data_IF_437948559621
#
_entry.id   IF_437948559621
#
_cell.length_a   1.000
_cell.length_b   1.000
_cell.length_c   1.000
_cell.angle_alpha   90.00
_cell.angle_beta   90.00
_cell.angle_gamma   90.00
#
_symmetry.space_group_name_H-M   'P 1'
#
loop_
_entity.id
_entity.type
_entity.pdbx_description
1 polymer ?
#
# COMPACT_ATOMS: atom_id res chain seq x y z
N UNK A 1 35.92 23.12 -21.78
CA UNK A 1 34.65 23.53 -21.80
C UNK A 1 34.32 24.71 -21.46
N UNK A 2 34.01 25.87 -22.25
CA UNK A 2 33.71 27.24 -21.73
C UNK A 2 32.79 27.96 -20.59
N UNK A 3 32.48 28.08 -20.05
CA UNK A 3 31.44 28.59 -18.73
C UNK A 3 30.28 29.65 -20.04
N UNK A 4 29.97 29.38 -20.62
CA UNK A 4 29.17 30.89 -21.68
C UNK A 4 27.97 31.36 -21.19
N UNK A 5 27.68 31.98 -20.43
CA UNK A 5 26.52 32.43 -20.32
C UNK A 5 25.52 32.31 -20.92
N UNK A 6 23.57 32.06 -20.59
CA UNK A 6 23.02 32.30 -21.72
C UNK A 6 22.75 33.32 -21.34
N UNK A 7 22.85 33.83 -22.92
CA UNK A 7 22.26 35.42 -23.45
C UNK A 7 20.86 35.08 -23.43
N UNK A 8 20.03 36.50 -23.42
CA UNK A 8 18.42 36.80 -24.20
C UNK A 8 18.35 36.13 -24.93
N UNK A 9 19.08 36.27 -26.15
CA UNK A 9 18.77 35.86 -27.38
C UNK A 9 19.07 34.09 -27.43
N UNK A 10 19.88 33.53 -26.77
CA UNK A 10 19.70 32.07 -26.77
C UNK A 10 18.69 31.57 -25.75
N UNK A 11 18.27 32.28 -24.75
CA UNK A 11 17.05 32.01 -23.85
C UNK A 11 15.46 32.06 -24.78
N UNK A 12 15.49 33.12 -25.54
CA UNK A 12 14.27 33.06 -26.31
C UNK A 12 14.21 32.15 -27.10
N UNK A 13 15.76 31.82 -27.77
CA UNK A 13 15.59 30.89 -29.22
C UNK A 13 15.22 29.24 -28.76
N UNK A 14 15.72 29.37 -27.11
CA UNK A 14 15.14 28.24 -26.69
C UNK A 14 13.83 27.71 -26.19
N UNK A 15 13.19 29.07 -25.60
CA UNK A 15 11.84 29.07 -24.92
C UNK A 15 10.70 28.50 -27.00
N UNK A 16 11.26 29.04 -27.89
CA UNK A 16 10.36 28.57 -29.15
C UNK A 16 10.78 27.47 -29.38
N UNK A 17 12.47 26.86 -29.70
CA UNK A 17 12.46 25.41 -30.26
C UNK A 17 12.32 24.41 -29.25
N UNK A 18 12.65 24.37 -27.97
CA UNK A 18 12.52 23.62 -27.05
C UNK A 18 11.16 22.73 -27.43
N UNK A 19 9.87 23.45 -27.50
CA UNK A 19 8.75 22.21 -27.59
C UNK A 19 9.04 21.11 -28.61
N UNK A 20 9.46 21.23 -29.78
CA UNK A 20 9.40 20.48 -31.47
C UNK A 20 11.10 20.06 -31.33
N UNK A 21 12.05 20.44 -30.55
CA UNK A 21 13.22 19.76 -31.20
C UNK A 21 13.74 18.82 -30.26
N UNK A 22 14.88 17.66 -30.76
CA UNK A 22 15.65 17.12 -30.03
C UNK A 22 16.36 18.15 -29.13
N UNK A 23 16.75 17.34 -27.91
CA UNK A 23 17.83 18.23 -27.00
C UNK A 23 18.79 18.49 -27.64
N UNK A 24 19.50 17.34 -27.74
CA UNK A 24 20.82 17.10 -28.98
C UNK A 24 21.15 17.71 -30.40
N UNK A 25 20.22 18.42 -30.66
CA UNK A 25 19.88 19.14 -32.03
C UNK A 25 19.95 20.63 -31.19
N UNK A 26 19.52 20.70 -30.10
CA UNK A 26 19.63 22.21 -29.70
C UNK A 26 20.66 22.83 -29.19
N UNK A 27 21.38 21.47 -28.44
CA UNK A 27 22.51 21.44 -27.63
C UNK A 27 23.67 21.85 -28.76
N UNK A 28 23.83 20.93 -30.13
CA UNK A 28 24.48 21.22 -31.17
C UNK A 28 24.50 22.87 -30.99
N UNK A 29 23.34 23.29 -31.92
CA UNK A 29 22.83 24.39 -32.40
C UNK A 29 23.74 25.52 -31.34
N UNK A 30 23.49 25.25 -29.86
CA UNK A 30 23.94 26.02 -29.09
C UNK A 30 25.39 26.06 -28.31
N UNK A 31 26.04 25.81 -28.91
CA UNK A 31 27.33 25.13 -28.65
C UNK A 31 27.71 24.34 -27.28
N UNK A 32 26.27 23.64 -26.59
CA UNK A 32 25.91 23.20 -25.25
C UNK A 32 26.21 22.06 -25.10
N UNK A 33 26.25 21.39 -23.77
CA UNK A 33 26.07 20.14 -23.24
C UNK A 33 24.57 19.93 -23.31
N UNK A 34 23.90 18.57 -24.09
CA UNK A 34 22.53 18.28 -23.34
C UNK A 34 21.96 18.35 -22.06
N UNK A 35 22.82 17.99 -21.09
CA UNK A 35 22.67 18.65 -19.82
C UNK A 35 22.40 20.15 -19.38
N UNK A 36 23.19 21.06 -19.91
CA UNK A 36 23.06 22.06 -19.50
C UNK A 36 21.67 22.79 -19.83
N UNK A 37 21.68 22.34 -21.76
CA UNK A 37 20.23 22.67 -22.47
C UNK A 37 19.28 22.24 -21.24
N UNK A 38 19.20 21.14 -20.85
CA UNK A 38 17.98 20.45 -19.90
C UNK A 38 17.62 21.49 -18.83
N UNK A 39 18.81 21.38 -18.05
CA UNK A 39 18.94 22.61 -16.61
C UNK A 39 18.18 24.21 -16.95
N UNK A 40 18.64 24.41 -18.26
CA UNK A 40 18.09 25.53 -18.79
C UNK A 40 16.68 25.77 -18.89
N UNK A 41 16.06 24.97 -19.67
CA UNK A 41 15.14 24.71 -20.03
C UNK A 41 14.19 24.05 -18.58
N UNK A 42 14.75 23.40 -17.61
CA UNK A 42 13.74 23.30 -16.47
C UNK A 42 13.37 24.31 -15.37
N UNK A 43 14.62 25.36 -15.51
CA UNK A 43 14.49 26.61 -14.93
C UNK A 43 13.51 27.72 -15.50
N UNK A 44 13.34 27.59 -16.99
CA UNK A 44 12.54 28.29 -17.53
C UNK A 44 10.67 27.37 -17.82
N UNK A 45 10.82 26.78 -17.52
CA UNK A 45 9.46 25.58 -16.93
C UNK A 45 8.78 25.19 -18.17
N UNK A 46 10.51 24.59 -19.32
CA UNK A 46 9.79 24.69 -20.66
C UNK A 46 9.46 22.80 -20.67
N UNK A 47 7.94 22.56 -21.72
CA UNK A 47 8.15 21.42 -21.75
C UNK A 47 8.01 20.92 -23.28
N UNK A 48 8.04 19.97 -23.96
CA UNK A 48 8.17 19.57 -25.00
C UNK A 48 6.70 19.48 -25.76
N UNK A 49 6.12 20.01 -27.04
CA UNK A 49 4.64 20.01 -27.24
C UNK A 49 4.18 18.11 -27.32
N UNK A 50 3.03 18.15 -27.32
CA UNK A 50 2.37 17.14 -27.65
C UNK A 50 2.47 16.33 -29.15
N UNK A 51 3.00 16.85 -29.89
CA UNK A 51 3.10 16.52 -31.00
C UNK A 51 4.79 16.38 -31.32
N UNK A 52 5.50 16.79 -30.81
CA UNK A 52 6.91 16.42 -30.84
C UNK A 52 6.82 14.53 -29.78
N UNK A 53 6.06 15.09 -28.59
CA UNK A 53 5.98 13.65 -27.34
C UNK A 53 5.40 12.38 -28.59
N UNK A 54 3.83 12.68 -29.63
CA UNK A 54 3.77 11.88 -30.25
C UNK A 54 4.98 11.31 -31.41
N UNK A 55 6.13 11.68 -32.00
CA UNK A 55 7.11 11.86 -32.59
C UNK A 55 7.68 11.03 -32.38
N UNK A 56 8.60 10.20 -33.68
CA UNK A 56 9.47 9.05 -33.39
C UNK A 56 10.20 9.65 -32.64
N UNK A 57 10.88 10.94 -33.08
CA UNK A 57 12.14 11.31 -32.44
C UNK A 57 12.20 11.89 -31.00
N UNK A 58 11.18 11.55 -30.47
CA UNK A 58 10.93 11.91 -28.78
C UNK A 58 11.87 10.52 -27.83
N UNK A 59 12.21 10.03 -28.74
CA UNK A 59 12.73 8.22 -27.80
C UNK A 59 11.90 7.74 -26.84
N UNK A 60 10.38 8.55 -26.70
CA UNK A 60 9.32 7.60 -26.37
C UNK A 60 9.15 6.39 -26.73
N UNK A 61 8.49 5.07 -26.33
CA UNK A 61 7.84 3.97 -27.00
C UNK A 61 6.60 4.41 -27.04
N UNK A 62 6.17 4.18 -28.28
CA UNK A 62 4.97 4.53 -28.89
C UNK A 62 3.80 3.39 -28.37
N UNK A 63 2.92 3.92 -27.91
CA UNK A 63 2.00 2.13 -27.52
C UNK A 63 1.63 1.13 -28.71
N UNK A 64 2.30 0.36 -28.28
CA UNK A 64 2.45 -0.61 -29.73
C UNK A 64 3.85 -1.27 -30.58
N UNK A 65 4.47 -0.39 -30.50
CA UNK A 65 5.67 0.36 -31.19
C UNK A 65 6.78 -1.25 -30.19
N UNK A 66 7.59 -2.09 -31.13
CA UNK A 66 8.43 -3.16 -30.81
C UNK A 66 9.75 -2.39 -31.49
N UNK A 67 10.48 -1.64 -30.95
CA UNK A 67 11.90 -0.95 -31.87
C UNK A 67 13.24 -2.01 -31.05
N UNK A 68 13.09 -3.08 -29.86
CA UNK A 68 14.13 -3.97 -29.72
C UNK A 68 13.74 -5.58 -30.14
N UNK A 69 12.99 -5.55 -31.29
CA UNK A 69 12.38 -6.72 -31.78
C UNK A 69 13.61 -8.13 -31.66
N UNK A 70 14.86 -7.23 -31.56
CA UNK A 70 16.07 -8.24 -31.93
C UNK A 70 16.89 -8.65 -30.30
N UNK A 71 16.77 -7.72 -29.45
CA UNK A 71 17.03 -7.65 -28.43
C UNK A 71 16.56 -8.47 -27.27
N UNK A 72 15.28 -8.24 -27.72
CA UNK A 72 14.57 -8.84 -26.24
C UNK A 72 13.78 -9.99 -26.08
N UNK A 73 13.92 -10.14 -25.01
CA UNK A 73 13.55 -11.79 -24.01
C UNK A 73 12.33 -12.26 -25.53
N UNK A 74 12.68 -13.13 -25.92
CA UNK A 74 11.31 -14.00 -26.38
C UNK A 74 10.73 -15.04 -25.34
N UNK A 75 9.12 -14.96 -25.62
CA UNK A 75 8.48 -15.80 -24.54
C UNK A 75 9.41 -17.25 -24.29
N UNK A 76 9.54 -17.85 -23.43
CA UNK A 76 10.05 -19.03 -23.00
C UNK A 76 11.62 -19.02 -22.97
N UNK A 77 12.13 -17.73 -23.46
CA UNK A 77 13.30 -17.68 -22.86
C UNK A 77 14.25 -17.89 -21.10
N UNK A 78 15.09 -19.15 -21.44
CA UNK A 78 15.34 -19.80 -19.96
C UNK A 78 16.58 -18.34 -19.96
N UNK A 79 16.58 -17.49 -19.13
CA UNK A 79 17.89 -16.72 -18.97
C UNK A 79 18.92 -17.57 -18.11
N UNK A 80 20.07 -17.42 -18.45
CA UNK A 80 21.49 -17.89 -17.84
C UNK A 80 21.82 -18.27 -16.05
N UNK A 81 20.82 -17.23 -15.34
CA UNK A 81 21.04 -17.42 -13.97
C UNK A 81 19.60 -18.67 -13.59
N UNK A 82 18.67 -18.63 -14.46
CA UNK A 82 17.63 -19.37 -13.93
C UNK A 82 17.90 -20.99 -13.44
N UNK A 83 17.27 -20.90 -11.77
CA UNK A 83 17.84 -21.83 -11.12
C UNK A 83 19.08 -22.36 -10.82
N UNK A 84 20.36 -21.16 -11.09
CA UNK A 84 21.54 -21.29 -10.47
C UNK A 84 21.08 -20.42 -9.34
N UNK A 85 21.92 -21.24 -7.80
CA UNK A 85 21.43 -20.33 -7.10
C UNK A 85 22.68 -19.08 -6.83
N UNK A 86 22.43 -17.87 -6.42
CA UNK A 86 23.21 -16.80 -6.08
C UNK A 86 23.60 -16.45 -4.54
N UNK A 87 25.25 -16.65 -4.75
CA UNK A 87 25.56 -16.04 -2.79
C UNK A 87 25.66 -14.72 -3.56
N UNK A 88 25.43 -13.67 -2.89
CA UNK A 88 26.06 -12.21 -2.63
C UNK A 88 27.13 -12.68 -1.95
N UNK A 89 28.54 -12.49 -2.58
CA UNK A 89 29.81 -12.40 -1.69
C UNK A 89 30.25 -10.96 -1.05
N UNK A 90 31.13 -10.40 -0.30
CA UNK A 90 31.34 -9.76 0.57
C UNK A 90 30.54 -9.47 1.76
N UNK A 91 30.46 -8.52 2.34
CA UNK A 91 29.87 -8.18 3.72
C UNK A 91 28.45 -8.76 3.60
N UNK A 92 28.11 -9.11 2.57
CA UNK A 92 26.33 -9.18 2.81
C UNK A 92 25.76 -10.37 3.62
N UNK A 93 26.57 -11.19 3.66
CA UNK A 93 26.16 -12.49 4.92
C UNK A 93 26.45 -11.75 6.50
N UNK A 94 26.81 -10.50 6.68
CA UNK A 94 27.07 -9.84 8.20
C UNK A 94 25.75 -9.24 8.07
N UNK A 95 24.58 -9.16 7.15
CA UNK A 95 23.47 -8.62 7.32
C UNK A 95 22.47 -9.41 6.52
N UNK A 96 22.26 -10.74 6.15
CA UNK A 96 21.53 -11.56 6.14
C UNK A 96 20.31 -11.53 6.81
N UNK A 97 19.13 -11.36 6.43
CA UNK A 97 18.36 -11.28 7.70
C UNK A 97 18.40 -13.04 8.08
N UNK A 98 18.71 -13.48 9.14
CA UNK A 98 18.83 -14.59 10.09
C UNK A 98 16.84 -15.49 10.35
N UNK A 99 16.92 -16.67 9.88
CA UNK A 99 15.70 -16.90 9.94
C UNK A 99 15.19 -17.28 11.18
N UNK A 100 13.95 -16.70 11.99
CA UNK A 100 13.66 -16.24 13.46
C UNK A 100 14.60 -15.70 13.97
N UNK A 101 15.38 -14.45 13.50
CA UNK A 101 15.83 -13.37 14.23
C UNK A 101 14.72 -12.11 14.32
N UNK A 102 14.79 -12.04 15.44
CA UNK A 102 14.16 -10.74 15.83
C UNK A 102 14.84 -9.52 15.53
N UNK A 103 15.21 -9.04 14.75
CA UNK A 103 15.98 -7.48 14.34
C UNK A 103 14.85 -6.37 13.37
N UNK A 104 15.87 -5.12 14.17
CA UNK A 104 15.02 -3.97 13.32
C UNK A 104 13.92 -3.95 14.09
N UNK A 105 12.97 -3.39 12.92
CA UNK A 105 11.23 -3.16 13.70
C UNK A 105 10.50 -4.34 14.39
N UNK A 106 10.80 -5.30 14.00
CA UNK A 106 10.29 -6.59 14.91
C UNK A 106 10.79 -6.88 16.30
N UNK A 107 12.05 -5.75 16.51
CA UNK A 107 12.11 -6.10 18.20
C UNK A 107 11.66 -5.16 18.48
N UNK A 108 11.93 -3.62 17.67
CA UNK A 108 10.64 -2.25 18.36
C UNK A 108 9.64 -2.42 18.65
N UNK A 109 9.09 -3.31 17.91
CA UNK A 109 7.64 -3.84 17.88
C UNK A 109 7.45 -4.66 18.62
N UNK A 110 8.22 -5.43 19.32
CA UNK A 110 7.88 -6.77 20.43
C UNK A 110 7.32 -5.74 21.33
N UNK A 111 6.29 -6.49 21.86
CA UNK A 111 5.63 -6.73 23.02
C UNK A 111 5.62 -7.84 23.78
N UNK A 112 5.88 -8.25 25.21
CA UNK A 112 5.95 -9.33 25.75
C UNK A 112 4.68 -10.51 25.81
N UNK A 113 4.48 -11.25 26.07
CA UNK A 113 3.15 -12.28 26.42
C UNK A 113 2.64 -11.78 28.01
N UNK A 114 0.88 -11.46 27.56
CA UNK A 114 0.75 -10.80 28.23
C UNK A 114 0.41 -9.34 28.35
N UNK A 115 0.86 -8.66 27.20
CA UNK A 115 1.00 -7.47 26.99
C UNK A 115 -0.66 -7.37 26.21
N UNK A 116 -1.70 -6.34 26.28
CA UNK A 116 -2.86 -6.10 26.13
C UNK A 116 -2.77 -4.96 25.32
N UNK A 117 -3.93 -4.72 24.07
CA UNK A 117 -4.39 -3.87 23.09
C UNK A 117 -5.62 -3.58 22.95
N UNK A 118 -6.02 -2.44 22.20
CA UNK A 118 -7.43 -2.48 21.92
C UNK A 118 -7.47 -2.79 19.97
N UNK A 119 -8.33 -3.66 19.62
CA UNK A 119 -8.49 -3.84 18.58
C UNK A 119 -8.99 -2.95 17.49
N UNK A 120 -9.26 -2.55 16.30
CA UNK A 120 -9.70 -1.56 15.23
C UNK A 120 -11.12 -1.45 15.40
N UNK A 121 -11.91 -2.87 16.00
CA UNK A 121 -13.18 -3.22 16.40
C UNK A 121 -13.31 -2.76 17.89
N UNK A 122 -12.61 -2.11 18.81
CA UNK A 122 -12.78 -1.72 20.03
C UNK A 122 -12.66 -3.13 20.93
N UNK A 123 -12.30 -3.97 20.91
CA UNK A 123 -11.83 -4.93 21.82
C UNK A 123 -10.77 -5.20 22.77
N UNK A 124 -10.65 -5.17 23.85
CA UNK A 124 -9.25 -5.68 24.62
C UNK A 124 -9.10 -6.62 23.92
N UNK A 125 -7.76 -6.98 23.60
CA UNK A 125 -6.73 -7.94 23.33
C UNK A 125 -5.74 -8.41 23.98
N UNK A 126 -5.45 -9.61 24.37
CA UNK A 126 -4.23 -10.19 25.40
C UNK A 126 -3.74 -10.73 24.21
N UNK A 127 -2.46 -10.77 24.17
CA UNK A 127 -1.00 -11.45 23.71
C UNK A 127 -0.84 -12.64 24.29
N UNK A 128 -1.08 -13.73 23.47
CA UNK A 128 -1.29 -15.48 24.70
C UNK A 128 0.00 -16.01 24.08
N UNK A 129 0.38 -15.76 22.77
CA UNK A 129 1.62 -16.62 22.25
C UNK A 129 2.84 -15.83 21.50
N UNK A 130 3.83 -16.37 21.47
CA UNK A 130 5.12 -15.43 20.49
C UNK A 130 5.22 -16.91 19.36
N UNK A 131 4.42 -17.92 18.93
CA UNK A 131 4.76 -19.14 18.24
C UNK A 131 4.69 -18.85 17.08
N UNK A 132 5.51 -18.36 15.70
CA UNK A 132 5.42 -18.04 14.85
C UNK A 132 4.72 -18.98 13.91
N UNK A 133 5.07 -20.37 14.15
CA UNK A 133 4.35 -21.52 12.94
C UNK A 133 3.19 -21.28 13.31
N UNK A 134 2.38 -21.14 14.33
CA UNK A 134 0.77 -20.94 14.29
C UNK A 134 -0.16 -19.78 12.99
N UNK A 135 -0.75 -21.16 11.76
CA UNK A 135 -1.04 -20.37 10.74
C UNK A 135 -2.65 -20.46 10.75
N UNK A 136 -3.41 -19.23 10.81
CA UNK A 136 -3.25 -17.91 10.65
C UNK A 136 -2.35 -17.60 11.98
N UNK A 137 -2.26 -16.38 12.15
CA UNK A 137 -1.53 -15.77 13.94
C UNK A 137 -2.80 -15.67 14.71
N UNK A 138 -2.59 -16.41 15.60
CA UNK A 138 -3.39 -16.45 16.82
C UNK A 138 -2.90 -15.84 17.83
N UNK A 139 -1.52 -14.95 17.97
CA UNK A 139 -1.09 -14.23 19.29
C UNK A 139 -1.85 -13.19 19.59
N UNK A 140 -2.88 -12.78 19.45
CA UNK A 140 -3.72 -12.04 20.18
C UNK A 140 -4.82 -12.35 19.93
N UNK A 141 -5.25 -12.52 21.15
CA UNK A 141 -7.01 -13.17 21.22
C UNK A 141 -7.35 -11.84 22.25
N UNK A 142 -9.21 -12.09 21.69
CA UNK A 142 -10.00 -11.42 22.66
C UNK A 142 -10.31 -11.82 24.04
N UNK A 143 -9.98 -10.73 24.82
CA UNK A 143 -10.32 -11.03 26.40
C UNK A 143 -11.68 -12.09 26.45
N UNK A 144 -12.37 -11.11 26.24
CA UNK A 144 -14.07 -11.79 26.30
C UNK A 144 -13.78 -13.03 25.75
N UNK A 145 -13.40 -13.28 25.11
CA UNK A 145 -13.46 -15.16 24.45
C UNK A 145 -12.81 -15.92 25.63
N UNK A 146 -11.41 -15.58 25.78
CA UNK A 146 -10.69 -16.11 27.03
C UNK A 146 -11.56 -16.30 28.36
N UNK A 147 -12.42 -15.09 29.13
CA UNK A 147 -13.43 -15.18 30.08
C UNK A 147 -14.52 -16.41 29.90
N UNK A 148 -15.12 -16.35 28.60
CA UNK A 148 -16.14 -16.78 28.59
C UNK A 148 -15.48 -18.29 28.45
N UNK A 149 -14.66 -18.63 27.73
CA UNK A 149 -13.58 -20.08 27.83
C UNK A 149 -13.52 -20.73 29.08
N UNK A 150 -12.70 -20.22 29.91
CA UNK A 150 -12.92 -19.67 31.29
C UNK A 150 -13.86 -20.37 32.25
N UNK A 151 -15.32 -19.83 32.17
CA UNK A 151 -15.88 -19.89 32.66
C UNK A 151 -17.03 -20.91 32.18
N UNK A 152 -17.04 -21.36 31.03
CA UNK A 152 -17.99 -22.25 29.71
C UNK A 152 -17.60 -23.47 29.55
N UNK A 153 -16.08 -23.00 29.34
CA UNK A 153 -15.12 -24.20 28.81
C UNK A 153 -15.39 -23.88 26.71
N UNK A 154 -14.89 -24.14 26.26
CA UNK A 154 -14.71 -24.79 24.46
C UNK A 154 -15.63 -23.77 24.08
N UNK A 155 -15.45 -22.96 22.94
CA UNK A 155 -16.80 -22.55 21.97
C UNK A 155 -17.02 -23.76 21.38
N UNK A 156 -18.43 -23.46 21.16
CA UNK A 156 -18.74 -24.84 20.32
C UNK A 156 -18.82 -24.29 18.83
N UNK A 157 -18.43 -24.97 18.05
CA UNK A 157 -18.34 -25.12 16.15
C UNK A 157 -19.74 -24.45 15.95
N UNK A 158 -18.87 -23.39 15.32
CA UNK A 158 -19.58 -22.14 14.10
C UNK A 158 -20.36 -21.16 15.06
N UNK A 159 -20.07 -20.96 16.82
CA UNK A 159 -20.28 -20.40 17.26
C UNK A 159 -19.52 -18.67 17.85
N UNK A 160 -20.11 -17.72 17.97
CA UNK A 160 -19.10 -16.50 18.60
C UNK A 160 -19.46 -16.40 19.81
N UNK A 161 -18.78 -15.67 20.99
CA UNK A 161 -18.78 -14.93 22.22
C UNK A 161 -19.04 -13.44 21.63
N UNK A 162 -20.08 -13.12 21.88
CA UNK A 162 -20.68 -11.44 21.77
C UNK A 162 -20.45 -10.93 23.38
N UNK A 163 -20.73 -9.87 23.44
CA UNK A 163 -21.11 -9.08 24.31
C UNK A 163 -22.41 -8.41 24.47
N UNK A 164 -23.61 -8.79 25.46
CA UNK A 164 -24.64 -8.14 25.28
C UNK A 164 -25.02 -6.67 24.59
N UNK A 165 -26.20 -6.43 24.18
CA UNK A 165 -26.40 -4.94 23.73
C UNK A 165 -25.88 -4.20 24.76
N UNK A 166 -25.56 -2.97 24.59
CA UNK A 166 -24.59 -1.90 25.26
C UNK A 166 -23.67 -2.06 26.50
N UNK A 167 -23.39 -2.96 26.42
CA UNK A 167 -22.53 -4.06 27.50
C UNK A 167 -20.86 -3.97 27.25
N UNK A 168 -20.46 -3.59 25.73
CA UNK A 168 -19.19 -3.55 25.26
C UNK A 168 -18.23 -2.43 26.36
N UNK A 169 -17.31 -3.17 26.30
CA UNK A 169 -16.21 -2.78 27.51
C UNK A 169 -14.66 -3.34 27.08
N UNK A 170 -13.71 -1.84 27.19
CA UNK A 170 -12.37 -2.63 27.28
C UNK A 170 -11.46 -2.59 28.36
N UNK A 171 -12.35 -2.20 29.21
CA UNK A 171 -11.64 -2.35 30.71
C UNK A 171 -12.01 -3.50 31.17
N UNK A 172 -10.51 -4.10 31.66
CA UNK A 172 -10.63 -5.88 31.91
C UNK A 172 -11.09 -6.13 32.55
N UNK A 173 -11.32 -5.48 34.26
CA UNK A 173 -12.13 -6.12 35.37
C UNK A 173 -13.89 -6.16 34.66
N UNK A 174 -14.51 -5.60 33.77
CA UNK A 174 -15.54 -5.06 33.66
C UNK A 174 -15.75 -6.18 32.74
N UNK A 175 -14.60 -7.48 31.98
CA UNK A 175 -15.11 -8.11 31.03
C UNK A 175 -15.59 -9.53 31.96
N UNK A 176 -16.71 -9.21 32.34
CA UNK A 176 -17.47 -10.65 32.76
C UNK A 176 -18.17 -11.61 31.93
N UNK A 177 -17.94 -13.20 32.85
CA UNK A 177 -19.12 -13.78 31.72
C UNK A 177 -20.27 -13.49 31.84
N UNK A 178 -21.21 -12.79 32.71
CA UNK A 178 -22.28 -12.37 32.61
C UNK A 178 -23.07 -11.07 31.85
N UNK A 179 -21.85 -10.49 31.47
CA UNK A 179 -22.10 -9.54 29.96
C UNK A 179 -21.81 -10.07 28.73
N UNK A 180 -21.61 -11.47 28.62
CA UNK A 180 -21.41 -12.06 27.26
C UNK A 180 -22.60 -12.97 26.97
N UNK A 181 -22.68 -13.24 25.77
CA UNK A 181 -23.17 -14.52 25.54
C UNK A 181 -22.54 -14.97 24.40
N UNK A 182 -23.08 -16.88 24.18
CA UNK A 182 -22.35 -17.20 23.01
C UNK A 182 -23.32 -17.89 22.18
N UNK A 183 -23.56 -17.16 20.92
CA UNK A 183 -24.65 -17.02 20.04
C UNK A 183 -24.21 -17.98 18.71
N UNK A 184 -25.00 -18.61 18.13
CA UNK A 184 -24.82 -18.70 16.78
C UNK A 184 -23.79 -17.83 15.80
N UNK A 185 -23.00 -18.15 14.42
CA UNK A 185 -22.99 -16.77 13.67
C UNK A 185 -24.37 -16.59 12.83
N UNK A 186 -25.34 -17.69 12.80
CA UNK A 186 -26.69 -17.20 12.13
C UNK A 186 -27.06 -16.47 12.67
N UNK A 187 -27.30 -16.32 14.26
CA UNK A 187 -27.86 -15.60 14.92
C UNK A 187 -27.48 -14.25 15.10
N UNK A 188 -26.03 -14.25 14.81
CA UNK A 188 -25.61 -13.21 14.66
C UNK A 188 -25.71 -12.44 13.72
N UNK A 189 -25.78 -13.03 12.44
CA UNK A 189 -25.80 -12.30 11.10
C UNK A 189 -27.85 -12.06 11.15
N UNK A 190 -28.78 -12.62 11.81
CA UNK A 190 -29.88 -12.39 12.26
C UNK A 190 -30.03 -10.81 12.45
N UNK A 191 -29.27 -10.52 13.58
CA UNK A 191 -29.07 -9.51 14.60
C UNK A 191 -28.99 -8.40 13.55
N UNK A 192 -27.77 -8.36 13.19
CA UNK A 192 -27.28 -7.44 12.79
C UNK A 192 -27.51 -7.12 11.38
N UNK A 193 -28.98 -7.96 10.51
CA UNK A 193 -29.30 -7.91 9.29
C UNK A 193 -30.17 -6.43 9.05
N UNK A 194 -29.69 -5.90 7.63
CA UNK A 194 -30.45 -4.55 7.40
C UNK A 194 -32.48 -5.00 7.32
N UNK A 195 -32.37 -6.39 7.23
CA UNK A 195 -33.91 -6.60 6.92
C UNK A 195 -34.68 -6.14 8.55
N UNK A 196 -34.01 -6.23 9.60
CA UNK A 196 -35.05 -5.87 10.69
C UNK A 196 -35.29 -3.87 10.73
N UNK A 197 -35.16 -3.43 9.95
CA UNK A 197 -35.21 -1.63 10.23
C UNK A 197 -36.20 -1.82 9.17
N UNK A 198 -36.96 -0.35 9.89
CA UNK A 198 -38.09 0.38 8.68
C UNK A 198 -37.81 0.56 7.63
N UNK A 199 -38.29 0.33 6.22
CA UNK A 199 -37.99 1.05 5.01
C UNK A 199 -37.17 2.55 5.06
N UNK A 200 -38.15 3.03 5.83
CA UNK A 200 -37.57 4.93 6.09
C UNK A 200 -35.70 4.70 6.25
N UNK A 201 -35.45 3.87 7.39
CA UNK A 201 -34.25 3.62 7.73
C UNK A 201 -32.86 3.08 6.90
N UNK A 202 -33.91 1.54 6.27
CA UNK A 202 -32.79 1.20 5.05
C UNK A 202 -32.53 2.46 3.90
N UNK A 203 -33.08 3.16 3.43
CA UNK A 203 -33.67 4.00 2.47
C UNK A 203 -32.09 5.22 2.86
N UNK A 204 -31.74 5.22 4.37
CA UNK A 204 -31.30 6.39 4.96
C UNK A 204 -30.03 6.02 4.74
N UNK A 205 -29.75 4.57 5.26
CA UNK A 205 -28.16 3.48 5.40
C UNK A 205 -27.66 3.86 3.95
N UNK A 206 -28.73 3.40 3.12
CA UNK A 206 -28.54 3.07 1.75
C UNK A 206 -27.94 4.48 1.13
N UNK A 207 -28.64 5.36 1.20
CA UNK A 207 -28.21 6.88 0.50
C UNK A 207 -26.63 7.34 1.42
N UNK A 208 -26.61 7.01 2.32
CA UNK A 208 -25.26 7.61 3.37
C UNK A 208 -24.09 6.41 2.72
N UNK A 209 -24.23 5.11 2.11
CA UNK A 209 -23.43 4.35 1.73
C UNK A 209 -23.08 4.86 0.09
N UNK A 210 -24.00 5.17 -0.40
CA UNK A 210 -23.56 5.84 -1.80
C UNK A 210 -23.01 7.43 -1.53
N UNK A 211 -23.15 8.03 -1.11
CA UNK A 211 -22.18 9.06 -0.64
C UNK A 211 -20.93 8.72 -0.05
N UNK A 212 -20.80 7.56 0.93
CA UNK A 212 -19.21 7.39 1.12
C UNK A 212 -18.68 7.24 -0.36
N UNK A 213 -18.84 6.14 -0.85
CA UNK A 213 -18.37 5.78 -1.97
C UNK A 213 -17.98 6.74 -2.86
N UNK A 214 -18.74 7.72 -3.30
CA UNK A 214 -18.15 8.82 -3.95
C UNK A 214 -17.13 9.84 -3.16
N UNK A 215 -17.81 10.06 -2.14
CA UNK A 215 -16.35 10.91 -1.18
C UNK A 215 -15.15 10.08 -1.14
N UNK A 216 -15.29 8.73 -0.96
CA UNK A 216 -13.68 8.00 -1.13
C UNK A 216 -13.26 7.98 -2.77
N UNK A 217 -13.76 8.17 -3.61
CA UNK A 217 -13.84 7.99 -5.10
C UNK A 217 -12.83 9.29 -5.08
N UNK A 218 -13.46 10.65 -4.96
CA UNK A 218 -13.07 11.72 -4.31
C UNK A 218 -11.98 11.30 -4.22
N UNK A 219 -11.43 11.49 -2.96
CA UNK A 219 -10.19 11.40 -2.11
C UNK A 219 -9.18 10.56 -3.08
N UNK A 220 -9.55 9.37 -3.34
CA UNK A 220 -8.62 8.26 -4.03
C UNK A 220 -8.10 9.57 -5.43
N UNK A 221 -8.61 10.08 -6.45
CA UNK A 221 -8.56 10.80 -7.29
C UNK A 221 -7.62 11.92 -6.87
N UNK A 222 -7.57 12.56 -5.92
CA UNK A 222 -6.86 13.46 -5.16
C UNK A 222 -5.35 13.07 -4.70
N UNK A 223 -5.37 11.86 -3.99
CA UNK A 223 -4.67 11.31 -3.91
C UNK A 223 -3.66 11.02 -5.27
N UNK A 224 -4.33 10.80 -6.47
CA UNK A 224 -3.40 10.10 -7.36
C UNK A 224 -2.75 11.21 -8.63
N UNK A 225 -3.31 12.47 -8.44
CA UNK A 225 -2.96 13.77 -8.88
C UNK A 225 -1.95 14.41 -8.73
#
# INVERSE_FOLDING_TARGET
>A
MTNQHWTEADTERLRQAYPDHTTEALAEEFGRTVRQVYSKAAKLGLKKSAAYLAGQTAGRFQKGQKKNTATQFKPGHKTWNKGKPFEAGGRSHETRFKKGGMTGPAQSNYVPIGSTRISKDGYLELKVTDDPDLYPSKRWVAVHRLVWEEAHGPIPPKHIVVFKPGQLTAAREEITADRLECITRAENMKRNSIHNYPPEIKGAMTARAALNRRINSVKKHQRSA
#
